data_IF_793076464555
#
_entry.id   IF_793076464555
#
_cell.length_a   1.000
_cell.length_b   1.000
_cell.length_c   1.000
_cell.angle_alpha   90.00
_cell.angle_beta   90.00
_cell.angle_gamma   90.00
#
_symmetry.space_group_name_H-M   'P 1'
#
loop_
_entity.id
_entity.type
_entity.pdbx_description
1 polymer ?
#
# COMPACT_ATOMS: atom_id res chain seq x y z
N UNK A 1 10.71 -41.38 -38.84
CA UNK A 1 9.86 -41.14 -38.04
C UNK A 1 9.46 -40.74 -36.04
N UNK A 2 10.53 -40.46 -35.93
CA UNK A 2 10.70 -40.51 -34.34
C UNK A 2 11.07 -38.70 -33.58
N UNK A 3 11.28 -37.98 -34.62
CA UNK A 3 12.30 -36.83 -34.03
C UNK A 3 10.87 -35.72 -34.12
N UNK A 4 9.81 -35.31 -34.23
CA UNK A 4 8.55 -34.83 -34.08
C UNK A 4 8.16 -34.52 -32.47
N UNK A 5 7.95 -35.15 -31.81
CA UNK A 5 7.43 -35.24 -30.35
C UNK A 5 8.05 -34.48 -29.40
N UNK A 6 9.41 -34.00 -29.30
CA UNK A 6 9.97 -33.29 -28.03
C UNK A 6 9.81 -31.74 -28.16
N UNK A 7 9.25 -31.35 -29.49
CA UNK A 7 8.79 -30.09 -29.79
C UNK A 7 8.02 -29.20 -28.91
N UNK A 8 6.87 -29.96 -28.99
CA UNK A 8 5.59 -29.67 -28.30
C UNK A 8 5.51 -29.34 -26.83
N UNK A 9 6.01 -30.10 -26.12
CA UNK A 9 6.03 -29.90 -24.02
C UNK A 9 6.48 -28.63 -24.33
N UNK A 10 7.46 -27.73 -24.82
CA UNK A 10 8.30 -26.83 -23.74
C UNK A 10 7.47 -25.36 -24.06
N UNK A 11 6.25 -25.26 -24.24
CA UNK A 11 5.37 -24.16 -24.49
C UNK A 11 4.56 -23.51 -23.16
N UNK A 12 4.24 -24.85 -22.54
CA UNK A 12 3.10 -24.67 -21.46
C UNK A 12 3.62 -24.27 -20.34
N UNK A 13 4.79 -24.16 -20.27
CA UNK A 13 5.33 -23.55 -18.64
C UNK A 13 5.43 -21.91 -18.95
N UNK A 14 4.93 -20.84 -19.65
CA UNK A 14 5.67 -19.82 -19.37
C UNK A 14 4.46 -18.77 -18.55
N UNK A 15 2.79 -19.11 -18.56
CA UNK A 15 2.06 -18.12 -18.20
C UNK A 15 1.75 -18.44 -16.61
N UNK A 16 2.64 -18.58 -15.64
CA UNK A 16 2.21 -18.98 -14.67
C UNK A 16 2.79 -17.58 -13.40
N UNK A 17 3.32 -16.57 -13.94
CA UNK A 17 4.43 -15.71 -13.31
C UNK A 17 3.42 -14.47 -12.47
N UNK A 18 2.06 -13.93 -13.46
CA UNK A 18 1.87 -12.55 -13.57
C UNK A 18 0.71 -12.80 -12.21
N UNK A 19 0.01 -13.53 -12.10
CA UNK A 19 -0.78 -13.90 -10.98
C UNK A 19 -0.52 -13.39 -9.39
N UNK A 20 0.79 -14.20 -9.28
CA UNK A 20 1.39 -14.66 -7.51
C UNK A 20 1.69 -12.92 -6.77
N UNK A 21 1.85 -12.01 -7.95
CA UNK A 21 2.17 -10.30 -6.89
C UNK A 21 0.89 -9.74 -6.73
N UNK A 22 -0.33 -10.36 -7.67
CA UNK A 22 -1.44 -9.55 -7.03
C UNK A 22 -1.82 -9.98 -5.75
N UNK A 23 -2.07 -11.61 -5.68
CA UNK A 23 -2.76 -12.57 -4.66
C UNK A 23 -2.01 -12.20 -3.28
N UNK A 24 -0.64 -11.82 -3.29
CA UNK A 24 0.25 -11.21 -2.09
C UNK A 24 -0.21 -10.27 -1.74
N UNK A 25 -0.44 -9.08 -2.45
CA UNK A 25 -0.62 -7.63 -1.83
C UNK A 25 -2.24 -7.70 -1.73
N UNK A 26 -3.23 -8.88 -2.42
CA UNK A 26 -4.44 -8.61 -1.61
C UNK A 26 -4.39 -9.44 -0.19
N UNK A 27 -3.54 -10.26 -0.18
CA UNK A 27 -3.30 -11.14 1.33
C UNK A 27 -2.94 -9.86 2.45
N UNK A 28 -2.07 -8.84 2.03
CA UNK A 28 -1.66 -7.80 2.83
C UNK A 28 -2.73 -6.38 2.87
N UNK A 29 -3.43 -6.74 2.04
CA UNK A 29 -4.47 -5.66 2.39
C UNK A 29 -5.32 -6.76 3.16
N UNK A 30 -5.60 -7.39 3.25
CA UNK A 30 -6.84 -7.91 4.45
C UNK A 30 -6.29 -7.99 5.64
N UNK A 31 -4.95 -8.06 5.33
CA UNK A 31 -4.08 -7.95 7.27
C UNK A 31 -4.54 -6.55 7.91
N UNK A 32 -4.16 -5.30 6.64
CA UNK A 32 -3.90 -4.27 7.02
C UNK A 32 -5.35 -4.02 7.27
N UNK A 33 -6.61 -4.38 7.08
CA UNK A 33 -8.00 -3.95 7.14
C UNK A 33 -8.47 -4.04 8.58
N UNK A 34 -7.44 -4.88 9.78
CA UNK A 34 -7.70 -5.08 11.12
C UNK A 34 -6.93 -3.08 11.49
N UNK A 35 -6.60 -2.48 11.11
CA UNK A 35 -6.37 -1.10 11.25
C UNK A 35 -7.60 -0.35 11.41
N UNK A 36 -8.57 -0.75 10.40
CA UNK A 36 -9.81 0.02 9.79
C UNK A 36 -10.49 -0.05 10.81
N UNK A 37 -10.99 0.41 12.10
CA UNK A 37 -11.81 -0.40 13.35
C UNK A 37 -12.61 0.20 13.27
N UNK A 38 -14.32 0.10 13.89
CA UNK A 38 -15.53 0.11 13.78
C UNK A 38 -16.08 1.77 13.78
N UNK A 39 -15.19 2.05 14.02
CA UNK A 39 -15.13 4.21 14.28
C UNK A 39 -15.00 4.52 13.05
N UNK A 40 -14.44 3.83 12.07
CA UNK A 40 -14.16 4.15 10.83
C UNK A 40 -14.58 3.29 9.46
N UNK A 41 -15.21 4.32 8.07
CA UNK A 41 -15.73 3.19 6.83
C UNK A 41 -14.37 3.75 6.25
N UNK A 42 -14.46 2.13 5.65
CA UNK A 42 -13.63 2.59 4.42
C UNK A 42 -14.14 3.09 3.59
N UNK A 43 -13.20 3.93 2.27
CA UNK A 43 -13.40 4.62 1.77
C UNK A 43 -14.11 3.73 0.14
N UNK A 44 -13.85 2.52 0.63
CA UNK A 44 -13.88 1.65 -0.60
C UNK A 44 -12.84 1.15 -1.07
N UNK A 45 -11.34 2.45 -1.32
CA UNK A 45 -10.48 1.92 -2.22
C UNK A 45 -9.03 1.23 -1.21
N UNK A 46 -8.47 1.03 -2.20
CA UNK A 46 -7.37 -0.03 -1.79
C UNK A 46 -6.19 0.51 -2.53
N UNK A 47 -5.45 0.71 -2.26
CA UNK A 47 -3.80 1.32 -3.18
C UNK A 47 -2.70 0.34 -2.86
N UNK A 48 -2.57 -0.02 -3.59
CA UNK A 48 -1.42 -1.39 -3.50
C UNK A 48 -0.63 -1.50 -4.67
N UNK A 49 0.73 -1.41 -4.71
CA UNK A 49 2.03 -1.68 -5.31
C UNK A 49 2.71 -2.65 -4.58
N UNK A 50 3.53 -3.25 -5.59
CA UNK A 50 4.99 -4.23 -5.23
C UNK A 50 6.05 -3.09 -5.40
N UNK A 51 6.34 -3.18 -4.25
CA UNK A 51 7.67 -2.91 -4.57
C UNK A 51 9.02 -3.98 -4.50
N UNK A 52 9.51 -3.71 -5.39
CA UNK A 52 11.11 -5.08 -5.58
C UNK A 52 11.89 -4.08 -4.58
N UNK A 53 12.25 -3.77 -4.11
CA UNK A 53 13.41 -2.71 -2.91
C UNK A 53 12.89 -2.18 -2.07
N UNK A 54 13.50 -1.63 -1.30
CA UNK A 54 13.40 -0.06 -0.21
C UNK A 54 13.89 0.91 -0.78
N UNK A 55 14.57 0.82 -2.18
CA UNK A 55 14.86 2.24 -2.92
C UNK A 55 13.34 2.96 -3.52
N UNK A 56 12.98 1.70 -4.13
CA UNK A 56 11.16 1.76 -4.68
C UNK A 56 10.27 2.67 -3.84
N UNK A 57 9.82 3.87 -4.48
CA UNK A 57 8.52 4.40 -3.49
C UNK A 57 7.35 4.31 -4.41
N UNK A 58 6.08 3.98 -3.98
CA UNK A 58 5.11 3.99 -4.47
C UNK A 58 4.64 5.12 -4.24
N UNK A 59 3.81 5.53 -5.25
CA UNK A 59 2.76 7.07 -5.11
C UNK A 59 1.38 6.77 -5.45
N UNK A 60 1.02 7.46 -4.71
CA UNK A 60 -0.50 7.22 -4.52
C UNK A 60 -1.41 8.86 -4.82
N UNK A 61 -2.57 9.04 -5.00
CA UNK A 61 -3.05 10.11 -5.26
C UNK A 61 -4.59 10.35 -4.73
N UNK A 62 -5.01 11.24 -3.82
CA UNK A 62 -6.38 10.94 -3.00
C UNK A 62 -6.71 12.36 -2.74
N UNK A 63 -7.89 12.88 -2.63
CA UNK A 63 -9.12 13.81 -2.05
C UNK A 63 -8.84 13.59 -0.89
N UNK A 64 -8.72 14.66 0.27
CA UNK A 64 -9.59 14.38 1.74
C UNK A 64 -10.22 15.50 1.88
N UNK A 65 -11.65 15.42 1.87
CA UNK A 65 -12.73 16.25 2.45
C UNK A 65 -12.57 16.81 3.62
N UNK A 66 -12.89 17.94 3.86
CA UNK A 66 -12.91 18.94 4.50
C UNK A 66 -14.43 18.62 5.65
N UNK A 67 -13.82 18.92 6.94
CA UNK A 67 -14.68 18.53 8.30
C UNK A 67 -14.73 17.20 8.22
N UNK A 68 -13.49 16.56 8.22
CA UNK A 68 -13.77 14.98 8.10
C UNK A 68 -12.67 14.48 8.78
N UNK A 69 -12.85 13.69 9.52
CA UNK A 69 -11.39 12.93 10.21
C UNK A 69 -11.51 11.72 9.50
N UNK A 70 -10.19 11.45 8.76
CA UNK A 70 -9.84 9.95 8.46
C UNK A 70 -8.57 9.04 9.49
N UNK A 71 -8.44 7.86 8.68
CA UNK A 71 -7.95 6.94 9.59
C UNK A 71 -6.57 6.48 8.09
N UNK A 72 -5.54 7.00 8.01
CA UNK A 72 -4.64 6.18 6.89
C UNK A 72 -4.35 5.06 7.50
N UNK A 73 -3.89 3.54 7.08
CA UNK A 73 -3.35 2.50 7.35
C UNK A 73 -2.59 2.23 6.65
N UNK A 74 -1.40 1.80 6.61
CA UNK A 74 0.01 1.43 5.71
C UNK A 74 0.82 0.03 6.28
N UNK A 75 0.65 -0.54 5.46
CA UNK A 75 1.55 -1.87 5.52
C UNK A 75 1.97 -2.57 4.95
N UNK A 76 2.60 -3.44 4.79
CA UNK A 76 3.58 -3.97 3.41
C UNK A 76 4.06 -5.82 3.70
N UNK A 77 3.29 -5.85 5.30
CA UNK A 77 3.88 -7.78 5.47
C UNK A 77 2.66 -8.02 6.31
N UNK A 78 3.52 -9.15 6.73
CA UNK A 78 2.20 -9.96 8.24
C UNK A 78 2.61 -8.68 9.63
N UNK A 79 3.63 -7.91 9.31
CA UNK A 79 4.67 -7.51 10.32
C UNK A 79 4.09 -5.62 10.58
N UNK A 80 3.59 -5.26 11.08
CA UNK A 80 3.44 -3.71 11.09
C UNK A 80 5.05 -3.25 11.42
N UNK A 81 5.31 -1.87 10.81
CA UNK A 81 6.15 -1.19 10.91
C UNK A 81 7.12 -1.17 10.18
N UNK A 82 6.80 -1.95 8.72
CA UNK A 82 7.93 -2.18 7.66
C UNK A 82 7.20 -1.03 6.57
N UNK A 83 6.77 -0.56 6.43
CA UNK A 83 5.90 0.62 5.64
C UNK A 83 6.17 2.02 6.18
N UNK A 84 6.90 2.87 5.75
CA UNK A 84 7.35 3.97 5.52
C UNK A 84 6.36 5.37 4.66
N UNK A 85 5.61 5.57 5.30
CA UNK A 85 4.67 6.60 4.54
C UNK A 85 4.95 8.42 4.83
N UNK A 86 4.42 8.65 3.69
CA UNK A 86 3.99 10.28 3.84
C UNK A 86 3.02 10.62 2.87
N UNK A 87 2.19 11.85 3.60
CA UNK A 87 1.11 12.64 2.41
C UNK A 87 1.92 14.08 2.72
N UNK A 88 1.99 14.79 1.19
CA UNK A 88 2.19 15.98 1.00
C UNK A 88 1.18 16.43 -0.05
N UNK A 89 0.64 17.66 0.00
CA UNK A 89 -0.04 18.64 -0.57
C UNK A 89 0.29 18.66 -2.13
N UNK A 90 -0.65 19.37 -2.64
CA UNK A 90 -0.48 19.72 -4.69
C UNK A 90 0.72 20.49 -4.49
N UNK A 91 1.17 21.63 -3.92
CA UNK A 91 2.87 22.19 -4.00
C UNK A 91 4.03 21.28 -3.51
N UNK A 92 3.56 20.11 -3.09
CA UNK A 92 4.60 18.99 -2.55
C UNK A 92 5.01 19.42 -1.38
N UNK A 93 4.46 20.01 -0.24
CA UNK A 93 4.48 20.42 1.28
C UNK A 93 4.45 19.22 1.88
N UNK A 94 5.08 18.59 2.52
CA UNK A 94 4.69 17.53 3.42
C UNK A 94 4.33 17.87 4.18
N UNK A 95 3.29 17.29 4.44
CA UNK A 95 2.28 17.12 6.15
C UNK A 95 2.27 16.21 7.12
N UNK A 96 2.42 15.12 6.83
CA UNK A 96 3.19 14.26 7.36
C UNK A 96 3.62 13.31 7.12
N UNK A 97 4.85 12.72 7.89
CA UNK A 97 5.10 10.58 7.67
C UNK A 97 5.25 10.19 9.14
N UNK A 98 4.80 9.16 8.88
CA UNK A 98 5.27 8.16 9.80
C UNK A 98 5.98 7.88 10.43
N UNK A 99 7.53 7.80 9.71
CA UNK A 99 9.06 7.94 9.89
C UNK A 99 9.43 8.49 11.24
N UNK A 100 8.98 9.69 11.77
CA UNK A 100 8.77 10.13 13.05
C UNK A 100 7.82 9.94 13.99
N UNK A 101 7.10 8.54 14.07
CA UNK A 101 6.36 8.58 14.79
C UNK A 101 6.60 6.44 14.61
N UNK A 102 7.55 6.44 15.40
CA UNK A 102 8.34 4.66 14.96
C UNK A 102 7.90 3.88 13.82
N UNK A 103 7.22 4.70 12.72
CA UNK A 103 6.89 3.77 11.35
C UNK A 103 5.23 3.44 11.79
N UNK A 104 4.60 3.93 12.74
CA UNK A 104 3.07 3.54 13.30
C UNK A 104 2.16 3.26 11.94
N UNK A 105 1.40 2.03 11.78
CA UNK A 105 0.75 1.55 11.29
C UNK A 105 -0.35 2.45 10.84
N UNK A 106 -0.63 2.83 11.28
CA UNK A 106 -1.99 3.93 10.67
C UNK A 106 -1.79 5.10 11.94
N UNK A 107 -2.37 6.17 10.79
CA UNK A 107 -2.49 7.37 11.71
C UNK A 107 -3.91 8.02 11.71
N UNK A 108 -4.40 9.20 12.62
CA UNK A 108 -5.78 9.47 12.44
C UNK A 108 -5.05 11.03 12.11
N UNK A 109 -6.02 12.05 11.35
CA UNK A 109 -6.03 13.08 11.52
C UNK A 109 -7.44 13.65 10.67
N UNK A 110 -7.42 15.06 11.32
CA UNK A 110 -8.71 16.01 10.75
C UNK A 110 -8.52 16.84 9.87
N UNK A 111 -9.25 16.75 8.64
CA UNK A 111 -8.88 17.59 7.40
C UNK A 111 -10.16 19.04 7.78
N UNK A 112 -9.16 19.73 7.93
CA UNK A 112 -10.58 20.82 7.80
C UNK A 112 -11.10 21.73 6.56
N UNK A 113 -9.94 21.77 5.65
CA UNK A 113 -10.44 22.03 4.29
C UNK A 113 -10.12 20.99 3.58
N UNK A 114 -10.97 20.74 2.16
CA UNK A 114 -10.55 19.77 1.36
C UNK A 114 -9.30 20.12 0.19
N UNK A 115 -8.55 18.99 0.32
CA UNK A 115 -7.14 19.19 0.18
C UNK A 115 -6.97 17.73 -0.80
N UNK A 116 -6.35 17.89 -2.17
CA UNK A 116 -5.40 17.20 -2.87
C UNK A 116 -4.36 16.57 -2.47
N UNK A 117 -4.01 15.43 -2.08
CA UNK A 117 -3.18 14.50 -1.72
C UNK A 117 -2.28 13.28 -2.62
N UNK A 118 -0.49 13.86 -2.62
CA UNK A 118 -0.03 12.40 -3.14
C UNK A 118 0.68 11.96 -1.00
N UNK A 119 0.29 10.61 -1.01
CA UNK A 119 1.15 9.53 -0.53
C UNK A 119 1.73 8.75 -1.53
N UNK A 120 3.25 8.94 -0.52
CA UNK A 120 5.07 8.28 -1.27
C UNK A 120 4.26 7.03 -0.01
N UNK A 121 5.05 6.02 -0.55
CA UNK A 121 4.84 5.04 0.48
C UNK A 121 6.22 3.54 0.03
N UNK A 122 7.35 3.58 0.81
CA UNK A 122 8.41 2.78 0.75
C UNK A 122 8.95 2.14 1.99
N UNK A 123 9.62 0.67 1.43
CA UNK A 123 9.83 -0.51 2.59
C UNK A 123 10.71 0.05 3.72
N UNK A 124 11.05 0.12 4.64
CA UNK A 124 12.02 0.57 5.55
C UNK A 124 13.49 -0.42 5.17
N UNK A 125 14.34 0.35 4.90
CA UNK A 125 15.38 -0.54 4.01
C UNK A 125 16.02 -0.96 5.73
N UNK A 126 15.92 -0.33 7.05
CA UNK A 126 16.53 -1.40 8.08
C UNK A 126 15.79 -2.22 8.41
N UNK A 127 14.05 -2.82 7.79
CA UNK A 127 13.29 -3.92 8.70
C UNK A 127 12.79 -4.87 7.63
N UNK A 128 13.23 -4.24 6.10
CA UNK A 128 13.11 -5.41 5.02
C UNK A 128 14.16 -5.10 4.22
N UNK A 129 14.84 -6.71 4.22
CA UNK A 129 15.84 -6.80 2.93
C UNK A 129 15.36 -6.89 1.62
N UNK A 130 14.32 -6.84 1.43
CA UNK A 130 13.93 -7.32 -0.08
C UNK A 130 12.49 -6.82 -0.41
N UNK A 131 11.63 -7.64 -1.36
CA UNK A 131 10.30 -6.85 -2.07
C UNK A 131 9.28 -7.42 -0.76
N UNK A 132 8.27 -6.28 -1.20
CA UNK A 132 7.25 -6.42 -0.44
C UNK A 132 5.79 -5.67 -1.10
N UNK A 133 4.96 -5.82 -0.66
CA UNK A 133 3.61 -4.79 -1.00
C UNK A 133 3.42 -3.45 -0.36
N UNK A 134 3.75 -2.32 -0.96
CA UNK A 134 2.92 -1.06 -0.40
C UNK A 134 1.77 -1.23 -0.33
N UNK A 135 0.55 -1.32 0.40
CA UNK A 135 -0.62 -1.11 1.03
C UNK A 135 -1.44 0.11 1.94
N UNK A 136 -1.99 1.01 1.06
CA UNK A 136 -2.69 2.01 1.77
C UNK A 136 -4.50 1.92 2.30
N UNK A 137 -5.00 2.06 2.95
CA UNK A 137 -6.07 1.53 3.14
C UNK A 137 -7.00 2.80 4.00
N UNK A 138 -7.54 3.56 3.79
CA UNK A 138 -8.29 4.90 4.07
C UNK A 138 -9.73 4.37 4.75
N UNK A 139 -9.67 5.08 5.44
CA UNK A 139 -10.93 4.82 6.21
C UNK A 139 -11.70 6.44 6.85
N UNK A 140 -12.58 6.76 6.88
CA UNK A 140 -13.51 7.80 7.48
C UNK A 140 -14.22 7.98 8.49
N UNK A 141 -14.41 8.63 9.76
CA UNK A 141 -15.29 8.57 10.97
C UNK A 141 -16.19 8.89 10.17
N UNK A 142 -17.31 8.27 10.74
CA UNK A 142 -18.66 8.52 10.53
C UNK A 142 -19.20 9.70 11.71
N UNK A 143 -19.87 10.39 11.38
CA UNK A 143 -20.33 11.68 11.80
C UNK A 143 -21.85 10.88 12.95
#
# INVERSE_FOLDING_TARGET
MKKTIYTSLLILAITGVTNTAKAQCDSIANLCSKHIIAQFISDGQSYRSLLLNSEETAEFHTTFFGETTYRLAACSGKSDGNLIFSISDQDGHLLFTNKNHSNAPYWDFKVKSTLECTINAQLDANKNAGSGCAVILIGFKQK
#
